data_IF_341865230722
#
_entry.id   IF_341865230722
#
_cell.length_a   1.000
_cell.length_b   1.000
_cell.length_c   1.000
_cell.angle_alpha   90.00
_cell.angle_beta   90.00
_cell.angle_gamma   90.00
#
_symmetry.space_group_name_H-M   'P 1'
#
loop_
_entity.id
_entity.type
_entity.pdbx_description
1 polymer ?
#
# COMPACT_ATOMS: atom_id res chain seq x y z
N UNK A 1 -17.44 -20.80 5.65
CA UNK A 1 -16.83 -20.60 4.88
C UNK A 1 -15.84 -20.24 4.87
N UNK A 2 -14.46 -20.93 4.56
CA UNK A 2 -13.21 -21.28 4.61
C UNK A 2 -12.97 -19.50 3.62
N UNK A 3 -12.31 -18.48 4.14
CA UNK A 3 -11.91 -17.58 2.93
C UNK A 3 -10.76 -18.06 2.44
N UNK A 4 -10.58 -17.95 1.26
CA UNK A 4 -9.11 -18.66 0.05
C UNK A 4 -8.25 -17.30 0.58
N UNK A 5 -7.53 -17.62 1.66
CA UNK A 5 -6.23 -16.38 1.74
C UNK A 5 -5.90 -16.61 0.02
N UNK A 6 -5.74 -15.43 -0.38
CA UNK A 6 -5.10 -15.28 -1.62
C UNK A 6 -3.39 -15.05 -1.46
N UNK A 7 -2.52 -15.72 -0.87
CA UNK A 7 -1.14 -15.82 -0.98
C UNK A 7 -0.93 -14.80 -1.58
N UNK A 8 -0.48 -13.66 -1.34
CA UNK A 8 -0.04 -12.57 -2.21
C UNK A 8 1.23 -13.40 -2.68
N UNK A 9 1.08 -13.23 -4.32
CA UNK A 9 2.48 -13.92 -5.11
C UNK A 9 3.16 -12.75 -4.56
N UNK A 10 4.73 -13.21 -5.08
CA UNK A 10 5.23 -11.96 -4.50
C UNK A 10 5.55 -11.10 -6.01
N UNK A 11 4.46 -10.17 -6.71
CA UNK A 11 4.59 -9.72 -7.56
C UNK A 11 4.99 -8.68 -7.20
N UNK A 12 6.25 -8.06 -7.22
CA UNK A 12 7.47 -7.16 -7.42
C UNK A 12 7.14 -6.15 -8.85
N UNK A 13 6.24 -4.85 -8.62
CA UNK A 13 6.38 -3.84 -9.83
C UNK A 13 7.41 -2.94 -9.75
N UNK A 14 8.39 -2.18 -10.63
CA UNK A 14 9.46 -1.21 -10.14
C UNK A 14 9.02 -0.29 -10.97
N UNK A 15 9.45 1.17 -9.99
CA UNK A 15 9.23 2.28 -10.68
C UNK A 15 10.01 2.24 -12.10
N UNK A 16 9.79 2.60 -12.91
CA UNK A 16 10.45 2.78 -14.27
C UNK A 16 10.66 1.18 -15.02
N UNK A 17 10.07 0.36 -14.55
CA UNK A 17 10.31 -1.14 -15.36
C UNK A 17 8.86 -1.17 -16.51
N UNK A 18 9.52 -1.76 -17.39
CA UNK A 18 8.47 -2.05 -18.47
C UNK A 18 6.99 -2.23 -18.02
N UNK A 19 7.25 -3.41 -17.05
CA UNK A 19 5.72 -3.98 -16.43
C UNK A 19 5.64 -2.47 -15.46
N UNK A 20 5.64 -1.56 -15.02
CA UNK A 20 5.05 -0.68 -14.30
C UNK A 20 4.88 0.39 -15.44
N UNK A 21 5.52 0.54 -16.79
CA UNK A 21 4.55 1.13 -17.75
C UNK A 21 3.80 0.62 -18.46
N UNK A 22 3.91 -0.64 -18.60
CA UNK A 22 2.15 -1.49 -18.75
C UNK A 22 1.26 -1.35 -18.27
N UNK A 23 1.58 -1.39 -16.78
CA UNK A 23 0.48 -1.17 -15.99
C UNK A 23 -0.16 0.04 -15.53
N UNK A 24 0.67 1.14 -15.83
CA UNK A 24 0.26 2.75 -15.67
C UNK A 24 -0.52 2.97 -17.21
N UNK A 25 -0.41 2.45 -17.83
CA UNK A 25 -0.93 3.02 -19.01
C UNK A 25 -2.01 2.06 -19.19
N UNK A 26 -2.43 1.17 -18.92
CA UNK A 26 -3.73 0.27 -18.79
C UNK A 26 -4.70 0.83 -18.30
N UNK A 27 -4.97 2.27 -17.93
CA UNK A 27 -6.04 2.77 -17.91
C UNK A 27 -6.52 4.02 -18.45
N UNK A 28 -5.14 3.89 -19.51
CA UNK A 28 -5.76 4.52 -21.02
C UNK A 28 -6.25 3.48 -21.83
N UNK A 29 -7.46 3.40 -22.40
CA UNK A 29 -8.34 2.64 -23.13
C UNK A 29 -7.07 2.69 -24.54
N UNK A 30 -6.11 1.68 -24.42
CA UNK A 30 -5.37 1.05 -25.46
C UNK A 30 -5.67 -0.50 -26.29
N UNK A 31 -6.40 -0.45 -26.85
CA UNK A 31 -6.62 -1.78 -27.48
C UNK A 31 -6.02 -2.96 -28.18
N UNK A 32 -4.85 -2.60 -27.96
CA UNK A 32 -3.60 -3.29 -28.26
C UNK A 32 -2.40 -4.19 -28.01
N UNK A 33 -2.93 -4.53 -26.37
CA UNK A 33 -1.22 -5.30 -25.96
C UNK A 33 -2.39 -6.66 -25.62
N UNK A 34 -2.18 -7.64 -26.75
CA UNK A 34 -2.49 -9.39 -26.70
C UNK A 34 -1.50 -9.98 -25.22
N UNK A 35 -0.21 -9.90 -25.36
CA UNK A 35 0.54 -10.96 -24.53
C UNK A 35 1.10 -10.68 -23.24
N UNK A 36 1.43 -9.21 -22.56
CA UNK A 36 1.34 -8.88 -21.29
C UNK A 36 0.65 -9.07 -20.43
N UNK A 37 -1.09 -8.52 -21.03
CA UNK A 37 -2.17 -8.73 -20.18
C UNK A 37 -2.18 -10.06 -19.51
N UNK A 38 -2.10 -11.20 -19.99
CA UNK A 38 -2.37 -12.10 -19.82
C UNK A 38 -1.97 -12.44 -17.96
N UNK A 39 -0.66 -11.92 -18.38
CA UNK A 39 0.45 -12.34 -17.19
C UNK A 39 -0.03 -11.61 -15.44
N UNK A 40 -0.86 -10.33 -16.03
CA UNK A 40 -1.25 -9.62 -15.52
C UNK A 40 -2.64 -9.94 -14.62
N UNK A 41 -3.49 -10.15 -15.39
CA UNK A 41 -5.07 -11.01 -15.88
C UNK A 41 -4.93 -11.89 -14.80
N UNK A 42 -3.43 -13.07 -14.85
CA UNK A 42 -3.58 -14.12 -13.76
C UNK A 42 -3.18 -13.56 -12.69
N UNK A 43 -2.64 -12.77 -12.28
CA UNK A 43 -2.24 -12.07 -10.82
C UNK A 43 -2.94 -11.30 -9.86
N UNK A 44 -4.33 -11.22 -11.02
CA UNK A 44 -5.71 -10.28 -10.65
C UNK A 44 -5.27 -9.20 -10.15
N UNK A 45 -4.18 -8.36 -11.40
CA UNK A 45 -3.89 -6.87 -10.77
C UNK A 45 -4.70 -6.47 -12.06
N UNK A 46 -5.31 -6.49 -13.20
CA UNK A 46 -6.50 -5.78 -14.34
C UNK A 46 -7.30 -7.34 -14.26
N UNK A 47 -8.93 -6.55 -14.36
CA UNK A 47 -9.92 -7.21 -14.88
C UNK A 47 -10.28 -7.12 -16.31
N UNK A 48 -12.01 -6.99 -16.41
CA UNK A 48 -12.30 -6.63 -17.73
C UNK A 48 -12.92 -5.55 -17.71
N UNK A 49 -12.63 -4.60 -16.05
CA UNK A 49 -12.85 -3.43 -15.98
C UNK A 49 -12.08 -2.76 -16.09
N UNK A 50 -10.55 -2.65 -16.05
CA UNK A 50 -9.07 -2.38 -15.79
C UNK A 50 -8.18 -2.65 -14.71
N UNK A 51 -7.76 -1.47 -14.38
CA UNK A 51 -6.63 -2.44 -12.65
C UNK A 51 -7.31 -2.48 -11.84
N UNK A 52 -7.33 -3.61 -11.28
CA UNK A 52 -7.94 -3.86 -9.79
C UNK A 52 -7.77 -2.97 -8.66
N UNK A 53 -8.40 -3.15 -7.39
CA UNK A 53 -7.36 -2.89 -6.23
C UNK A 53 -6.14 -3.04 -6.09
N UNK A 54 -6.08 -4.53 -6.44
CA UNK A 54 -4.64 -5.16 -6.50
C UNK A 54 -3.79 -4.46 -7.22
N UNK A 55 -3.77 -4.30 -8.48
CA UNK A 55 -3.06 -3.41 -9.73
C UNK A 55 -2.91 -2.39 -9.11
N UNK A 56 -3.46 -1.17 -8.56
CA UNK A 56 -3.78 0.02 -8.06
C UNK A 56 -2.35 0.42 -6.87
N UNK A 57 -2.71 -0.87 -6.31
CA UNK A 57 -1.84 -1.12 -4.76
C UNK A 57 -0.39 -1.55 -5.07
N UNK A 58 -0.24 -2.38 -6.39
CA UNK A 58 0.58 -2.07 -6.81
C UNK A 58 1.51 -1.21 -7.40
N UNK A 59 0.95 -0.44 -8.75
CA UNK A 59 1.70 0.81 -8.99
C UNK A 59 2.04 1.60 -7.46
N UNK A 60 1.26 2.08 -6.75
CA UNK A 60 1.53 2.49 -5.29
C UNK A 60 2.82 2.13 -5.22
N UNK A 61 2.96 0.97 -4.50
CA UNK A 61 3.79 0.18 -3.72
C UNK A 61 5.10 0.94 -4.60
N UNK A 62 5.13 0.73 -5.75
CA UNK A 62 6.17 0.79 -6.92
C UNK A 62 6.54 2.55 -6.87
N UNK A 63 5.65 3.61 -6.75
CA UNK A 63 5.95 4.55 -6.81
C UNK A 63 6.42 5.11 -5.44
N UNK A 64 6.15 4.64 -4.58
CA UNK A 64 6.61 4.82 -2.87
C UNK A 64 8.14 3.88 -2.92
N UNK A 65 8.19 3.21 -3.55
CA UNK A 65 9.29 2.12 -3.56
C UNK A 65 9.18 1.07 -2.33
N UNK A 66 7.67 0.83 -1.94
CA UNK A 66 7.53 0.13 -0.51
C UNK A 66 7.26 -1.29 -1.31
N UNK A 67 7.21 -2.64 -0.29
CA UNK A 67 6.14 -3.28 -0.26
C UNK A 67 4.74 -3.26 -0.43
N UNK A 68 4.18 -4.46 -1.34
CA UNK A 68 2.92 -3.89 -0.98
C UNK A 68 2.62 -4.09 0.50
N UNK A 69 2.55 -4.94 1.20
CA UNK A 69 2.27 -5.42 2.62
C UNK A 69 2.61 -3.84 3.62
N UNK A 70 3.58 -3.34 3.24
CA UNK A 70 4.68 -2.08 3.89
C UNK A 70 3.30 -0.68 3.11
N UNK A 71 2.58 -0.69 1.75
CA UNK A 71 1.98 0.27 1.53
C UNK A 71 0.50 0.70 1.90
N UNK A 72 -0.12 -0.93 2.33
CA UNK A 72 -0.88 -1.08 3.24
C UNK A 72 -1.05 -0.30 4.33
N UNK A 73 0.50 -0.87 5.43
CA UNK A 73 0.52 -0.16 6.42
C UNK A 73 0.49 1.34 6.47
N UNK A 74 1.39 1.98 5.61
CA UNK A 74 1.40 3.39 5.66
C UNK A 74 0.01 4.25 5.29
N UNK A 75 -0.79 3.37 4.20
CA UNK A 75 -1.83 3.81 4.26
C UNK A 75 -2.75 3.98 5.30
N UNK A 76 -3.20 2.79 5.80
CA UNK A 76 -3.37 2.65 7.33
C UNK A 76 -3.16 4.14 8.09
N UNK A 77 -1.88 3.72 8.32
CA UNK A 77 -0.98 4.71 9.23
C UNK A 77 -1.66 6.25 8.68
N UNK A 78 -1.36 6.86 7.45
CA UNK A 78 -2.08 7.98 7.00
C UNK A 78 -3.96 8.28 7.45
N UNK A 79 -4.40 6.77 6.70
CA UNK A 79 -6.17 7.11 7.37
C UNK A 79 -6.09 7.34 9.01
N UNK A 80 -5.25 6.44 9.93
CA UNK A 80 -5.67 7.29 11.07
C UNK A 80 -5.03 8.31 11.64
N UNK A 81 -3.82 8.83 10.93
CA UNK A 81 -3.32 10.10 11.23
C UNK A 81 -4.95 11.43 10.86
N UNK A 82 -5.37 11.06 9.76
CA UNK A 82 -6.65 11.64 9.25
C UNK A 82 -7.88 11.77 10.25
N UNK A 83 -8.11 11.02 10.79
CA UNK A 83 -8.61 10.49 11.72
C UNK A 83 -8.59 10.98 13.11
N UNK A 84 -6.71 11.48 13.16
CA UNK A 84 -6.75 11.76 14.82
C UNK A 84 -7.45 13.50 14.80
N UNK A 85 -7.75 13.53 15.67
CA UNK A 85 -8.05 15.25 16.48
C UNK A 85 -7.95 15.28 17.94
N UNK A 86 -7.38 16.00 18.40
CA UNK A 86 -6.44 17.00 17.38
C UNK A 86 -5.37 16.37 17.37
N UNK A 87 -4.97 17.22 16.05
CA UNK A 87 -3.59 17.08 15.12
C UNK A 87 -2.48 17.51 16.25
N UNK A 88 -1.60 17.03 16.58
CA UNK A 88 -0.19 17.68 17.43
C UNK A 88 1.19 17.75 16.06
N UNK A 89 2.11 18.06 16.64
CA UNK A 89 3.49 17.82 16.06
C UNK A 89 4.16 16.84 16.18
N UNK A 90 3.73 15.95 17.39
CA UNK A 90 4.15 14.10 17.77
C UNK A 90 2.61 13.49 17.25
N UNK A 91 2.21 13.26 15.96
CA UNK A 91 1.11 12.72 15.67
C UNK A 91 1.26 11.14 15.77
N UNK A 92 0.33 10.74 16.61
CA UNK A 92 1.20 8.65 16.87
C UNK A 92 -0.06 8.25 16.06
N UNK A 93 0.68 7.21 15.51
CA UNK A 93 -0.08 6.43 14.16
C UNK A 93 -0.06 4.89 15.27
N UNK A 94 -1.46 4.10 15.35
CA UNK A 94 -1.64 3.49 15.12
C UNK A 94 -0.98 2.11 13.85
N UNK A 95 -0.55 1.41 14.41
CA UNK A 95 -0.21 0.28 13.52
C UNK A 95 -0.97 -1.33 13.66
N UNK A 96 -2.26 -0.76 14.32
CA UNK A 96 -3.30 -2.09 14.65
C UNK A 96 -3.63 -2.65 13.06
N UNK A 97 -3.37 -2.68 12.36
CA UNK A 97 -4.03 -2.77 10.81
C UNK A 97 -4.46 -4.55 10.87
N UNK A 98 -3.27 -5.06 11.09
CA UNK A 98 -2.99 -6.95 11.64
C UNK A 98 -4.27 -6.69 12.53
N UNK A 99 -4.76 -6.57 13.40
CA UNK A 99 -6.22 -6.89 14.15
C UNK A 99 -7.11 -6.66 13.09
N UNK A 100 -7.54 -5.66 12.27
CA UNK A 100 -9.11 -4.97 11.73
C UNK A 100 -8.46 -5.39 10.40
N UNK A 101 -7.82 -6.14 9.49
CA UNK A 101 -7.65 -6.80 8.30
C UNK A 101 -7.83 -8.50 8.34
N UNK A 102 -7.71 -8.73 9.97
CA UNK A 102 -7.72 -10.13 9.81
C UNK A 102 -7.06 -11.00 9.41
N UNK A 103 -5.66 -10.60 8.94
CA UNK A 103 -4.52 -10.99 8.46
C UNK A 103 -3.38 -11.28 9.27
N UNK A 104 -2.99 -13.18 9.20
CA UNK A 104 -2.04 -13.70 10.19
C UNK A 104 -1.01 -13.13 10.00
N UNK A 105 -0.30 -11.56 9.79
CA UNK A 105 0.90 -11.42 9.91
C UNK A 105 1.58 -11.07 11.02
N UNK A 106 2.64 -12.39 11.02
CA UNK A 106 3.04 -12.56 12.44
C UNK A 106 4.32 -10.80 13.08
N UNK A 107 4.41 -11.26 14.24
CA UNK A 107 4.74 -10.21 14.87
C UNK A 107 6.11 -9.58 14.28
N UNK A 108 7.02 -10.55 13.90
CA UNK A 108 8.46 -10.01 13.28
C UNK A 108 8.03 -9.82 11.70
N UNK A 109 6.85 -10.52 11.00
CA UNK A 109 6.78 -9.42 9.93
C UNK A 109 5.82 -7.65 10.22
N UNK A 110 5.38 -7.61 11.04
CA UNK A 110 5.28 -6.20 11.45
C UNK A 110 6.27 -5.11 11.41
N UNK A 111 7.17 -6.18 12.92
CA UNK A 111 8.28 -4.96 13.01
C UNK A 111 9.24 -4.64 11.34
N UNK A 112 9.62 -5.68 10.60
CA UNK A 112 9.84 -5.55 9.34
C UNK A 112 9.42 -4.65 8.61
N UNK A 113 8.18 -4.89 8.64
CA UNK A 113 7.52 -2.99 7.49
C UNK A 113 7.63 -1.93 8.04
N UNK A 114 7.48 -2.02 9.30
CA UNK A 114 7.96 -1.04 10.30
C UNK A 114 9.19 0.02 10.27
N UNK A 115 10.33 -1.47 10.09
CA UNK A 115 11.61 -0.80 10.11
C UNK A 115 11.53 -0.45 8.61
N UNK A 116 11.16 -0.59 7.44
CA UNK A 116 11.06 -0.38 6.18
C UNK A 116 10.85 0.62 6.30
N UNK A 117 9.30 1.21 6.68
CA UNK A 117 8.77 2.79 6.69
C UNK A 117 9.67 3.73 7.37
N UNK A 118 10.61 2.90 8.45
CA UNK A 118 11.44 4.45 9.33
C UNK A 118 12.72 4.50 8.50
N UNK A 119 12.95 3.18 7.62
CA UNK A 119 13.94 3.63 6.50
C UNK A 119 13.85 4.29 5.37
N UNK A 120 12.91 4.35 4.96
CA UNK A 120 12.20 5.16 3.98
C UNK A 120 11.85 7.00 4.97
N UNK A 121 11.78 7.09 5.93
CA UNK A 121 11.40 8.36 6.49
C UNK A 121 9.67 8.43 6.19
N UNK A 122 8.68 7.19 6.17
CA UNK A 122 7.49 7.75 6.42
C UNK A 122 7.12 7.16 7.72
N UNK A 123 7.50 6.82 8.79
CA UNK A 123 7.75 6.83 10.28
C UNK A 123 8.90 7.11 11.34
N UNK A 124 8.46 8.10 12.21
CA UNK A 124 9.53 7.79 13.27
C UNK A 124 9.22 7.26 14.48
N UNK A 125 10.28 6.58 15.02
CA UNK A 125 10.75 5.68 16.32
C UNK A 125 10.91 6.60 17.20
N UNK A 126 10.29 7.08 18.60
CA UNK A 126 10.42 7.14 19.93
C UNK A 126 10.80 6.79 20.67
N UNK A 127 12.10 7.16 21.53
CA UNK A 127 13.06 6.56 22.45
C UNK A 127 11.45 5.94 23.91
N UNK A 128 10.91 6.49 23.85
CA UNK A 128 9.34 6.85 24.78
C UNK A 128 8.42 6.23 24.64
N UNK A 129 8.78 4.18 25.31
CA UNK A 129 7.71 3.35 25.38
C UNK A 129 7.90 2.90 23.66
N UNK A 130 8.34 3.16 22.37
CA UNK A 130 8.08 2.94 21.14
C UNK A 130 7.35 3.40 20.25
N UNK A 131 6.53 4.35 20.81
CA UNK A 131 5.62 4.97 20.14
C UNK A 131 6.58 5.14 18.43
N UNK A 132 5.34 5.00 17.15
CA UNK A 132 5.37 5.24 16.20
C UNK A 132 4.63 6.55 15.75
N UNK A 133 5.55 7.48 15.31
CA UNK A 133 4.76 8.47 14.84
C UNK A 133 4.72 8.90 13.44
N UNK A 134 4.08 9.62 12.40
CA UNK A 134 3.64 9.97 11.33
C UNK A 134 4.72 10.96 10.99
N UNK A 135 5.59 10.95 9.83
CA UNK A 135 6.20 11.83 9.43
C UNK A 135 5.65 12.64 8.58
N UNK A 136 4.82 14.20 8.79
CA UNK A 136 4.26 14.86 8.38
C UNK A 136 4.78 15.06 6.44
N UNK A 137 6.41 15.07 6.97
CA UNK A 137 6.77 15.49 5.57
C UNK A 137 6.63 14.57 4.51
N UNK A 138 6.30 13.69 4.66
CA UNK A 138 5.68 12.83 3.52
C UNK A 138 4.62 12.76 2.51
N UNK A 139 3.55 13.88 3.23
CA UNK A 139 2.39 13.69 3.35
C UNK A 139 2.28 13.73 1.85
N UNK A 140 3.08 15.00 1.14
CA UNK A 140 3.00 15.42 -0.60
C UNK A 140 3.48 14.28 -1.04
N UNK A 141 4.40 13.47 -0.75
CA UNK A 141 4.89 12.61 -1.73
C UNK A 141 3.73 10.86 -1.85
N UNK A 142 2.88 11.08 -0.31
CA UNK A 142 1.54 9.98 -0.51
C UNK A 142 0.67 10.47 -1.17
N UNK A 143 0.33 11.41 -1.46
CA UNK A 143 -0.65 12.27 -1.71
C UNK A 143 -0.26 12.41 -3.45
N UNK A 144 1.06 12.75 -4.07
CA UNK A 144 1.62 12.40 -5.16
C UNK A 144 1.68 11.05 -5.77
N UNK A 145 1.63 10.15 -5.11
CA UNK A 145 1.21 8.22 -5.77
C UNK A 145 -0.37 8.27 -6.18
N UNK A 146 -0.28 7.91 -7.38
CA UNK A 146 -1.28 8.36 -8.50
C UNK A 146 -2.64 7.93 -7.67
N UNK A 147 -2.50 6.16 -7.06
CA UNK A 147 -3.47 5.61 -6.52
C UNK A 147 -3.95 5.56 -5.01
N UNK A 148 -3.31 6.47 -4.14
CA UNK A 148 -3.01 6.16 -3.01
C UNK A 148 -4.65 6.57 -2.30
N UNK A 149 -4.65 7.29 -2.94
CA UNK A 149 -6.66 7.85 -2.23
C UNK A 149 -7.36 6.37 -2.28
N UNK A 150 -7.02 5.98 -3.86
CA UNK A 150 -7.91 4.26 -3.67
C UNK A 150 -7.48 3.24 -2.93
N UNK A 151 -6.15 3.71 -2.50
CA UNK A 151 -5.79 2.54 -1.70
C UNK A 151 -6.24 2.71 -0.11
N UNK A 152 -6.22 4.08 0.37
CA UNK A 152 -7.09 4.34 1.55
C UNK A 152 -8.54 4.11 1.49
N UNK A 153 -9.33 4.50 0.28
CA UNK A 153 -10.94 4.13 0.31
C UNK A 153 -10.74 2.32 1.22
N UNK A 154 -10.25 1.73 -0.45
CA UNK A 154 -10.43 0.35 -0.28
C UNK A 154 -10.43 -0.28 1.51
N UNK A 155 -8.98 0.62 1.91
CA UNK A 155 -8.96 0.02 3.67
C UNK A 155 -10.31 0.70 4.40
N UNK A 156 -10.75 1.96 3.75
CA UNK A 156 -11.57 2.42 4.62
C UNK A 156 -13.14 1.80 4.78
N UNK A 157 -13.07 0.88 4.16
CA UNK A 157 -14.32 0.22 3.78
C UNK A 157 -14.40 -1.39 4.46
N UNK A 158 -12.88 -1.75 5.18
CA UNK A 158 -12.50 -2.88 6.42
C UNK A 158 -13.14 -2.35 7.84
N UNK A 159 -14.71 -2.70 7.83
CA UNK A 159 -14.74 -2.76 9.40
C UNK A 159 -15.02 -3.66 10.26
#
# INVERSE_FOLDING_TARGET
MPHEYTTIKHVHVKKNSAAYDLLRNFDVKISNFATPILRFKKRGMVDENGLTNFGKLAITSAELGLRIPTTMMIAWAFLEHQNLTPHDIDCPVSLELRKKLRFTWKYNTVKMLVSELAHKGFLRRTGHKGQILFNHGMIETLRGATYFQDVIDNLSYIK
#
